data_IF_354552534334
#
_entry.id   IF_354552534334
#
_cell.length_a   1.000
_cell.length_b   1.000
_cell.length_c   1.000
_cell.angle_alpha   90.00
_cell.angle_beta   90.00
_cell.angle_gamma   90.00
#
_symmetry.space_group_name_H-M   'P 1'
#
loop_
_entity.id
_entity.type
_entity.pdbx_description
1 polymer ?
#
# COMPACT_ATOMS: atom_id res chain seq x y z
N UNK A 1 -7.87 13.42 -44.56
CA UNK A 1 -7.39 14.67 -43.89
C UNK A 1 -7.49 14.62 -42.13
N UNK A 2 -6.53 14.55 -41.78
CA UNK A 2 -6.24 13.85 -40.02
C UNK A 2 -6.18 15.73 -39.86
N UNK A 3 -7.81 15.92 -38.96
CA UNK A 3 -7.76 17.71 -38.23
C UNK A 3 -7.07 17.81 -37.42
N UNK A 4 -6.50 18.77 -37.55
CA UNK A 4 -5.35 19.77 -36.23
C UNK A 4 -6.06 19.31 -35.24
N UNK A 5 -7.78 19.69 -35.47
CA UNK A 5 -8.91 19.68 -33.79
C UNK A 5 -8.38 18.48 -33.02
N UNK A 6 -8.70 17.45 -34.23
CA UNK A 6 -8.02 15.77 -33.12
C UNK A 6 -6.65 15.47 -33.00
N UNK A 7 -5.63 16.17 -33.46
CA UNK A 7 -4.16 15.79 -32.85
C UNK A 7 -4.17 16.75 -31.25
N UNK A 8 -5.00 17.80 -31.52
CA UNK A 8 -5.12 18.57 -30.31
C UNK A 8 -5.84 18.47 -29.25
N UNK A 9 -6.79 17.74 -29.49
CA UNK A 9 -7.77 17.16 -28.62
C UNK A 9 -6.99 15.79 -27.97
N UNK A 10 -6.62 14.96 -28.81
CA UNK A 10 -5.75 13.76 -28.24
C UNK A 10 -4.10 14.44 -27.36
N UNK A 11 -4.03 15.55 -27.93
CA UNK A 11 -2.93 16.40 -26.79
C UNK A 11 -3.39 16.34 -25.54
N UNK A 12 -4.40 17.47 -25.71
CA UNK A 12 -5.20 17.36 -24.13
C UNK A 12 -5.43 15.89 -23.63
N UNK A 13 -5.99 15.72 -23.88
CA UNK A 13 -6.51 14.18 -23.08
C UNK A 13 -5.20 13.18 -23.01
N UNK A 14 -4.12 13.51 -23.55
CA UNK A 14 -2.77 12.51 -22.74
C UNK A 14 -2.37 13.16 -22.12
N UNK A 15 -2.48 14.65 -21.95
CA UNK A 15 -1.66 15.67 -20.68
C UNK A 15 -2.68 16.07 -19.34
N UNK A 16 -3.90 15.35 -19.39
CA UNK A 16 -5.00 15.11 -18.39
C UNK A 16 -5.22 13.92 -18.01
N UNK A 17 -4.40 12.79 -18.69
CA UNK A 17 -4.13 11.28 -18.45
C UNK A 17 -2.81 11.29 -17.62
N UNK A 18 -1.86 12.11 -17.93
CA UNK A 18 -0.39 12.12 -17.36
C UNK A 18 -0.82 12.69 -15.82
N UNK A 19 -1.33 14.21 -15.73
CA UNK A 19 -1.51 14.62 -14.70
C UNK A 19 -2.38 14.02 -13.65
N UNK A 20 -3.38 13.28 -13.81
CA UNK A 20 -3.97 11.99 -13.42
C UNK A 20 -3.09 11.17 -12.84
N UNK A 21 -2.21 10.85 -13.47
CA UNK A 21 -1.62 9.85 -12.95
C UNK A 21 -0.68 10.16 -11.98
N UNK A 22 0.13 11.01 -12.53
CA UNK A 22 1.21 11.77 -11.50
C UNK A 22 0.36 11.64 -10.07
N UNK A 23 -0.99 12.43 -10.19
CA UNK A 23 -1.99 12.57 -8.53
C UNK A 23 -2.01 11.48 -7.79
N UNK A 24 -1.86 10.35 -8.64
CA UNK A 24 -3.07 8.99 -8.42
C UNK A 24 -1.02 8.01 -7.61
N UNK A 25 -0.32 8.19 -8.61
CA UNK A 25 1.25 8.09 -7.81
C UNK A 25 1.67 8.50 -6.58
N UNK A 26 1.72 9.42 -6.92
CA UNK A 26 1.65 10.67 -5.50
C UNK A 26 1.28 10.20 -4.24
N UNK A 27 0.11 10.08 -4.54
CA UNK A 27 -0.79 9.40 -3.52
C UNK A 27 -0.36 8.22 -3.00
N UNK A 28 -0.55 7.13 -4.01
CA UNK A 28 0.03 6.02 -3.52
C UNK A 28 0.99 5.61 -2.63
N UNK A 29 2.11 6.74 -3.16
CA UNK A 29 3.56 6.35 -2.46
C UNK A 29 3.26 6.87 -1.05
N UNK A 30 2.15 8.10 -0.79
CA UNK A 30 2.51 8.66 0.41
C UNK A 30 1.28 7.55 1.45
N UNK A 31 0.87 7.18 0.92
CA UNK A 31 -0.05 6.10 1.72
C UNK A 31 0.17 4.64 2.12
N UNK A 32 1.29 4.38 1.04
CA UNK A 32 2.23 3.21 1.78
C UNK A 32 2.96 3.65 2.69
N UNK A 33 3.81 4.94 2.84
CA UNK A 33 4.93 5.37 3.38
C UNK A 33 3.85 5.60 4.94
N UNK A 34 2.68 6.30 4.61
CA UNK A 34 2.04 5.99 6.11
C UNK A 34 1.97 4.51 7.04
N UNK A 35 1.75 3.94 5.74
CA UNK A 35 1.18 2.48 6.62
C UNK A 35 2.41 2.12 6.84
N UNK A 36 3.92 2.01 6.69
CA UNK A 36 4.78 2.17 6.68
C UNK A 36 5.03 2.53 8.31
N UNK A 37 4.90 4.10 8.32
CA UNK A 37 5.18 4.33 9.59
C UNK A 37 4.24 4.25 10.95
N UNK A 38 2.87 3.69 10.35
CA UNK A 38 1.62 3.08 11.19
C UNK A 38 2.57 1.91 12.17
N UNK A 39 2.71 0.79 10.85
CA UNK A 39 3.86 -0.72 11.25
C UNK A 39 4.76 -0.64 12.53
N UNK A 40 5.67 0.84 12.08
CA UNK A 40 6.93 0.95 12.67
C UNK A 40 6.41 1.63 14.21
N UNK A 41 5.61 2.58 14.56
CA UNK A 41 5.41 2.69 15.29
C UNK A 41 4.78 1.99 16.21
N UNK A 42 3.98 1.00 15.90
CA UNK A 42 2.84 0.32 16.23
C UNK A 42 4.16 -0.89 16.68
N UNK A 43 5.24 -1.25 16.29
CA UNK A 43 6.16 -2.39 16.59
C UNK A 43 7.22 -2.05 17.70
N UNK A 44 6.97 -0.52 18.05
CA UNK A 44 7.82 -0.03 18.87
C UNK A 44 7.09 0.29 20.19
N UNK A 45 5.56 -0.06 19.87
CA UNK A 45 4.90 0.49 21.11
C UNK A 45 4.94 -0.95 21.74
N UNK A 46 4.27 -2.05 21.07
CA UNK A 46 4.02 -3.64 21.28
C UNK A 46 5.82 -3.89 21.65
N UNK A 47 7.14 -3.59 21.44
CA UNK A 47 8.56 -3.93 22.13
C UNK A 47 8.72 -2.79 23.48
N UNK A 48 7.91 -1.94 23.80
CA UNK A 48 8.05 -1.39 24.54
C UNK A 48 7.31 -1.71 26.03
N UNK A 49 6.10 -2.30 25.52
CA UNK A 49 5.38 -2.98 26.73
C UNK A 49 5.52 -4.30 26.82
N UNK A 50 6.15 -5.19 25.62
CA UNK A 50 7.05 -6.38 25.93
C UNK A 50 8.25 -5.70 27.35
N UNK A 51 9.11 -5.10 27.00
CA UNK A 51 9.95 -4.87 27.94
C UNK A 51 10.04 -4.15 29.29
N UNK A 52 8.61 -3.55 29.42
CA UNK A 52 8.21 -3.31 30.59
C UNK A 52 7.80 -4.00 31.40
N UNK A 53 6.88 -5.54 30.42
CA UNK A 53 6.66 -6.67 31.74
C UNK A 53 7.68 -7.23 31.82
N UNK A 54 8.61 -8.05 30.84
CA UNK A 54 9.44 -8.83 31.10
C UNK A 54 10.72 -8.14 32.47
N UNK A 55 10.42 -6.95 32.12
CA UNK A 55 10.97 -6.26 33.68
C UNK A 55 10.58 -6.33 34.89
N UNK A 56 9.23 -6.48 34.82
CA UNK A 56 8.42 -6.90 36.01
C UNK A 56 7.87 -8.25 36.34
N UNK A 57 8.66 -9.62 35.42
CA UNK A 57 8.66 -10.64 36.33
C UNK A 57 9.77 -11.21 37.20
N UNK A 58 9.32 -12.08 37.82
CA UNK A 58 10.38 -13.12 38.97
C UNK A 58 10.76 -14.41 38.66
N UNK A 59 10.19 -15.05 37.53
CA UNK A 59 10.52 -16.29 37.53
C UNK A 59 10.22 -16.12 35.92
N UNK A 60 11.35 -17.74 35.44
CA UNK A 60 11.41 -18.15 34.25
C UNK A 60 10.36 -18.76 33.61
N UNK A 61 9.16 -18.92 34.01
CA UNK A 61 8.09 -19.54 33.68
C UNK A 61 7.14 -18.26 33.33
N UNK A 62 7.24 -17.11 33.66
CA UNK A 62 6.51 -16.08 33.94
C UNK A 62 7.32 -15.35 32.31
N UNK A 63 8.69 -15.28 32.74
CA UNK A 63 9.49 -14.63 31.42
C UNK A 63 8.81 -15.38 30.22
N UNK A 64 8.76 -16.64 30.10
CA UNK A 64 8.33 -17.32 29.04
C UNK A 64 6.90 -16.86 28.39
N UNK A 65 6.20 -16.52 29.02
CA UNK A 65 5.15 -16.39 29.51
C UNK A 65 4.61 -15.23 28.47
N UNK A 66 5.27 -14.17 29.02
CA UNK A 66 5.34 -12.75 28.40
C UNK A 66 6.19 -12.82 26.81
N UNK A 67 7.10 -13.57 26.93
CA UNK A 67 7.77 -13.80 25.42
C UNK A 67 6.69 -14.70 24.01
N UNK A 68 5.87 -15.29 24.93
CA UNK A 68 5.29 -16.42 24.04
C UNK A 68 3.96 -15.10 23.76
N UNK A 69 3.12 -14.34 24.40
CA UNK A 69 2.62 -13.28 24.61
C UNK A 69 3.13 -12.36 23.20
N UNK A 70 4.20 -11.56 23.24
CA UNK A 70 5.02 -10.91 22.41
C UNK A 70 4.75 -11.16 21.00
N UNK A 71 5.52 -12.80 20.86
CA UNK A 71 5.82 -13.29 19.92
C UNK A 71 4.74 -13.39 19.10
N UNK A 72 3.57 -13.92 19.54
CA UNK A 72 1.72 -13.85 19.10
C UNK A 72 1.21 -12.50 18.80
N UNK A 73 1.27 -11.44 19.46
CA UNK A 73 1.02 -9.90 18.95
C UNK A 73 2.25 -9.59 17.88
N UNK A 74 3.19 -10.12 17.43
CA UNK A 74 4.02 -9.44 16.94
C UNK A 74 3.92 -10.48 15.29
N UNK A 75 3.32 -11.77 15.62
CA UNK A 75 3.22 -12.03 14.89
C UNK A 75 1.63 -11.85 13.74
N UNK A 76 0.65 -11.36 14.72
CA UNK A 76 -0.36 -10.84 13.84
C UNK A 76 -0.44 -9.68 13.64
N UNK A 77 0.47 -8.49 14.03
CA UNK A 77 0.99 -7.47 13.73
C UNK A 77 1.15 -7.19 12.39
N UNK A 78 2.59 -8.06 12.16
CA UNK A 78 3.31 -7.77 11.02
C UNK A 78 2.40 -8.99 9.80
N UNK A 79 1.03 -10.19 9.97
CA UNK A 79 0.36 -10.02 9.10
C UNK A 79 -0.45 -8.96 8.81
N UNK A 80 -1.16 -8.74 9.38
CA UNK A 80 -2.13 -7.54 9.27
C UNK A 80 -1.43 -6.06 8.70
N UNK A 81 -0.13 -5.61 8.91
CA UNK A 81 0.52 -4.70 8.03
C UNK A 81 0.67 -4.85 6.94
N UNK A 82 1.58 -6.29 6.63
CA UNK A 82 1.93 -6.72 5.15
C UNK A 82 0.99 -6.98 4.22
N UNK A 83 -0.20 -7.49 4.88
CA UNK A 83 -1.58 -7.38 3.94
C UNK A 83 -1.62 -6.21 3.45
N UNK A 84 -1.77 -5.05 4.43
CA UNK A 84 -2.28 -3.79 4.35
C UNK A 84 -1.19 -2.83 3.40
N UNK A 85 0.33 -3.01 3.55
CA UNK A 85 0.97 -2.45 2.73
C UNK A 85 1.49 -3.43 1.45
N UNK A 86 0.93 -4.53 1.09
CA UNK A 86 0.80 -5.27 -0.12
C UNK A 86 -0.59 -5.09 -0.96
N UNK A 87 -1.54 -4.57 -0.10
CA UNK A 87 -2.36 -4.06 -1.03
C UNK A 87 -2.47 -3.09 -1.46
N UNK A 88 -1.69 -1.52 -0.63
CA UNK A 88 -1.50 -0.60 -1.33
C UNK A 88 -0.43 -0.73 -1.97
N UNK A 89 0.15 -1.30 -2.46
CA UNK A 89 1.30 -1.66 -3.59
C UNK A 89 0.26 -2.38 -4.94
N UNK A 90 -0.19 -3.22 -4.37
CA UNK A 90 -1.43 -3.58 -5.86
C UNK A 90 -2.42 -2.97 -6.13
N UNK A 91 -2.74 -1.79 -5.46
CA UNK A 91 -3.66 -0.64 -5.90
C UNK A 91 -2.55 0.39 -6.50
N UNK A 92 -1.61 0.86 -6.32
CA UNK A 92 -1.09 1.52 -7.06
C UNK A 92 -0.43 1.03 -8.36
N UNK A 93 -0.23 -0.04 -8.68
CA UNK A 93 0.04 -1.33 -10.13
C UNK A 93 -1.25 -0.82 -10.57
N UNK A 94 -2.45 -1.34 -10.10
CA UNK A 94 -3.57 -1.15 -10.61
C UNK A 94 -3.77 0.02 -11.50
N UNK A 95 -3.68 1.37 -10.71
CA UNK A 95 -3.87 2.70 -11.11
C UNK A 95 -2.70 3.31 -12.18
N UNK A 96 -1.75 2.66 -11.69
CA UNK A 96 -0.86 2.64 -12.72
C UNK A 96 -1.13 2.32 -14.16
N UNK A 97 -1.37 1.08 -13.97
CA UNK A 97 -2.00 -0.08 -15.24
C UNK A 97 -3.51 0.62 -16.02
N UNK A 98 -4.07 1.19 -15.11
CA UNK A 98 -5.31 1.36 -15.76
C UNK A 98 -5.89 1.85 -17.20
N UNK A 99 -4.73 3.15 -17.93
CA UNK A 99 -4.43 3.68 -19.07
C UNK A 99 -4.13 2.84 -20.22
N UNK A 100 -3.74 1.59 -20.05
CA UNK A 100 -2.91 0.86 -21.36
C UNK A 100 -4.54 -0.42 -21.12
N UNK A 101 -4.64 -0.55 -19.92
CA UNK A 101 -6.25 -1.43 -19.78
C UNK A 101 -7.38 -0.36 -20.85
N UNK A 102 -7.42 0.58 -20.59
CA UNK A 102 -8.27 1.36 -21.22
C UNK A 102 -8.25 1.46 -22.77
N UNK A 103 -6.79 1.92 -23.28
CA UNK A 103 -6.47 2.04 -24.14
C UNK A 103 -6.50 0.40 -24.88
N UNK A 104 -6.36 -0.56 -24.48
CA UNK A 104 -6.02 -1.94 -24.72
C UNK A 104 -7.67 -1.69 -25.19
N UNK A 105 -8.58 -1.82 -24.40
CA UNK A 105 -10.29 -1.99 -24.71
C UNK A 105 -10.67 -1.26 -26.18
N UNK A 106 -10.41 0.05 -26.22
CA UNK A 106 -10.41 0.71 -27.31
C UNK A 106 -10.30 -0.22 -28.52
N UNK A 107 -9.06 -1.40 -28.88
CA UNK A 107 -8.83 -2.22 -29.84
C UNK A 107 -9.37 -3.52 -30.18
N UNK A 108 -10.10 -4.06 -28.62
CA UNK A 108 -10.62 -5.22 -28.75
C UNK A 108 -12.13 -4.90 -29.47
N UNK A 109 -12.48 -5.89 -30.05
CA UNK A 109 -13.69 -5.81 -30.78
C UNK A 109 -14.79 -6.54 -29.75
N UNK A 110 -15.67 -5.47 -29.63
CA UNK A 110 -17.02 -6.09 -28.49
C UNK A 110 -17.54 -7.19 -29.06
N UNK A 111 -17.12 -8.53 -28.69
CA UNK A 111 -18.14 -9.71 -29.05
C UNK A 111 -19.40 -9.49 -29.35
N UNK A 112 -20.03 -9.61 -30.40
CA UNK A 112 -21.19 -9.41 -30.66
C UNK A 112 -22.02 -10.45 -30.32
#
# INVERSE_FOLDING_TARGET
MIKIEEIQQHGKEQFDAAVAAAGSLQKGVQAIAIAVGDYTRKSFEDGNAFTEKLAGVKSLDKAIEVQTEYAKTAYETFVVESQKIGELYADLARQTYKPFEDFAAKFVPVAR
#
